data_IF_971260527121
#
_entry.id   IF_971260527121
#
_cell.length_a   1.000
_cell.length_b   1.000
_cell.length_c   1.000
_cell.angle_alpha   90.00
_cell.angle_beta   90.00
_cell.angle_gamma   90.00
#
_symmetry.space_group_name_H-M   'P 1'
#
loop_
_entity.id
_entity.type
_entity.pdbx_description
1 polymer ?
#
# COMPACT_ATOMS: atom_id res chain seq x y z
N UNK A 1 36.24 -0.79 10.68
CA UNK A 1 34.96 -1.63 9.98
C UNK A 1 33.76 -0.94 10.57
N UNK A 2 32.83 -0.33 9.99
CA UNK A 2 31.53 0.38 10.06
C UNK A 2 30.66 -0.68 10.55
N UNK A 3 30.43 -0.82 11.66
CA UNK A 3 29.45 -1.67 12.26
C UNK A 3 28.00 -1.26 11.26
N UNK A 4 27.28 -2.21 10.57
CA UNK A 4 26.69 -2.15 9.72
C UNK A 4 25.26 -2.44 10.87
N UNK A 5 24.84 -1.73 11.23
CA UNK A 5 23.34 -2.02 11.70
C UNK A 5 22.63 -2.92 10.78
N UNK A 6 22.02 -4.07 11.25
CA UNK A 6 21.38 -4.59 10.55
C UNK A 6 19.39 -3.61 10.37
N UNK A 7 19.52 -2.31 9.80
CA UNK A 7 18.43 -1.65 10.18
C UNK A 7 17.25 -2.50 9.05
N UNK A 8 15.93 -2.51 9.65
CA UNK A 8 15.03 -3.19 9.59
C UNK A 8 13.99 -2.03 8.53
N UNK A 9 13.83 -2.64 7.64
CA UNK A 9 12.41 -1.63 6.99
C UNK A 9 11.71 -2.17 7.01
N UNK A 10 10.48 -1.71 6.95
CA UNK A 10 8.95 -1.63 6.90
C UNK A 10 8.26 -0.91 5.90
N UNK A 11 7.42 -1.52 5.29
CA UNK A 11 6.65 -1.40 3.81
C UNK A 11 5.10 -1.71 4.39
N UNK A 12 4.56 -0.56 3.96
CA UNK A 12 3.50 -0.86 4.29
C UNK A 12 2.04 -0.40 3.29
N UNK A 13 1.55 -1.61 2.15
CA UNK A 13 0.98 -1.45 1.15
C UNK A 13 -0.31 -1.03 1.28
N UNK A 14 -1.05 -0.21 0.53
CA UNK A 14 -2.77 0.10 0.28
C UNK A 14 -2.42 0.21 -1.03
N UNK A 15 -4.15 0.97 -1.33
CA UNK A 15 -4.33 0.99 -2.55
C UNK A 15 -5.82 2.08 -2.55
N UNK A 16 -5.76 2.67 -3.54
CA UNK A 16 -7.02 3.53 -3.64
C UNK A 16 -7.75 2.93 -5.32
N UNK A 17 -8.84 2.96 -5.25
CA UNK A 17 -9.79 2.55 -6.33
C UNK A 17 -9.74 1.11 -5.93
N UNK A 18 -10.85 0.42 -7.14
CA UNK A 18 -10.94 -0.91 -7.55
C UNK A 18 -10.27 -1.33 -8.48
N UNK A 19 -9.41 -2.95 -8.03
CA UNK A 19 -8.55 -3.46 -9.01
C UNK A 19 -9.90 -3.70 -10.59
N UNK A 20 -10.66 -3.92 -10.59
CA UNK A 20 -11.97 -5.15 -11.14
C UNK A 20 -12.22 -3.39 -12.47
N UNK A 21 -11.87 -4.30 -13.71
CA UNK A 21 -12.76 -3.66 -14.78
C UNK A 21 -13.64 -4.40 -15.19
N UNK A 22 -14.11 -5.64 -15.29
CA UNK A 22 -14.90 -6.26 -15.77
C UNK A 22 -16.39 -6.97 -14.85
N UNK A 23 -17.57 -6.54 -14.91
CA UNK A 23 -17.93 -7.65 -13.82
C UNK A 23 -18.75 -8.80 -14.53
N UNK A 24 -19.11 -9.53 -13.59
CA UNK A 24 -19.65 -11.10 -14.00
C UNK A 24 -20.84 -10.56 -14.87
N UNK A 25 -20.98 -12.20 -15.90
CA UNK A 25 -21.69 -11.30 -17.28
C UNK A 25 -20.87 -10.61 -18.28
N UNK A 26 -19.93 -9.87 -18.02
CA UNK A 26 -19.22 -9.40 -19.58
C UNK A 26 -19.39 -7.82 -19.40
N UNK A 27 -19.54 -7.48 -18.38
CA UNK A 27 -20.19 -5.65 -18.31
C UNK A 27 -18.65 -5.22 -18.10
N UNK A 28 -18.55 -4.18 -18.78
CA UNK A 28 -17.19 -2.72 -18.73
C UNK A 28 -17.42 -2.06 -17.86
N UNK A 29 -17.18 -2.62 -16.91
CA UNK A 29 -17.48 -1.37 -15.09
C UNK A 29 -17.20 0.20 -15.38
N UNK A 30 -16.13 0.29 -16.13
CA UNK A 30 -15.00 1.36 -16.49
C UNK A 30 -16.07 2.41 -17.57
N UNK A 31 -16.34 1.77 -18.27
CA UNK A 31 -17.36 2.36 -19.60
C UNK A 31 -18.62 2.53 -19.14
N UNK A 32 -19.35 2.22 -18.18
CA UNK A 32 -20.38 2.21 -17.67
C UNK A 32 -20.39 3.13 -16.27
N UNK A 33 -18.88 3.83 -15.61
CA UNK A 33 -18.95 4.84 -14.89
C UNK A 33 -19.16 4.19 -13.64
N UNK A 34 -19.11 2.88 -13.60
CA UNK A 34 -19.41 1.80 -12.49
C UNK A 34 -18.21 1.59 -11.32
N UNK A 35 -16.70 1.76 -11.87
CA UNK A 35 -15.76 1.89 -11.23
C UNK A 35 -14.72 3.40 -11.52
N UNK A 36 -13.44 3.57 -10.64
CA UNK A 36 -12.81 4.25 -11.15
C UNK A 36 -11.96 3.82 -12.43
N UNK A 37 -11.86 4.98 -13.28
CA UNK A 37 -10.59 5.14 -14.42
C UNK A 37 -9.50 4.56 -14.45
N UNK A 38 -9.28 4.25 -13.04
CA UNK A 38 -7.48 4.21 -12.48
C UNK A 38 -7.70 3.51 -10.98
N UNK A 39 -6.53 2.89 -10.95
CA UNK A 39 -6.49 1.94 -9.81
C UNK A 39 -4.89 2.43 -9.66
N UNK A 40 -4.63 2.70 -8.13
CA UNK A 40 -3.39 3.04 -7.62
C UNK A 40 -2.93 2.01 -6.30
N UNK A 41 -1.96 1.47 -6.20
CA UNK A 41 -1.04 0.94 -5.12
C UNK A 41 0.08 1.76 -4.60
N UNK A 42 0.00 1.70 -3.72
CA UNK A 42 1.48 2.77 -3.00
C UNK A 42 1.49 2.06 -1.54
N UNK A 43 2.99 2.30 -1.49
CA UNK A 43 3.02 2.28 0.19
C UNK A 43 3.82 3.32 0.50
N UNK A 44 3.91 3.28 2.26
CA UNK A 44 4.91 4.01 2.74
C UNK A 44 5.72 3.16 3.33
N UNK A 45 7.32 3.77 3.39
CA UNK A 45 7.96 2.68 4.41
C UNK A 45 8.85 3.88 5.11
N UNK A 46 9.31 3.13 6.32
CA UNK A 46 10.20 3.76 7.45
C UNK A 46 11.07 2.78 8.08
N UNK A 47 11.91 3.08 8.53
CA UNK A 47 12.82 2.17 9.64
C UNK A 47 11.91 2.31 11.52
N UNK A 48 10.97 3.21 10.98
CA UNK A 48 10.91 3.50 12.55
C UNK A 48 9.15 3.89 12.70
N UNK A 49 8.58 2.40 12.72
CA UNK A 49 6.99 2.47 11.88
C UNK A 49 6.66 2.71 13.58
N UNK A 50 7.01 2.59 14.96
CA UNK A 50 6.73 2.79 16.46
C UNK A 50 6.09 4.17 16.69
N UNK A 51 7.51 4.83 15.96
CA UNK A 51 7.21 6.57 15.62
C UNK A 51 6.11 7.11 15.65
N UNK A 52 5.58 6.55 14.31
CA UNK A 52 4.43 6.86 13.12
C UNK A 52 3.02 6.12 14.23
N UNK A 53 3.43 5.36 14.73
CA UNK A 53 2.49 4.57 15.46
C UNK A 53 1.68 5.68 16.94
N UNK A 54 2.89 6.04 17.43
CA UNK A 54 2.65 6.24 18.80
C UNK A 54 2.15 8.15 18.64
N UNK A 55 2.60 8.47 17.14
CA UNK A 55 2.13 10.24 16.61
C UNK A 55 0.62 9.95 16.44
N UNK A 56 0.00 8.79 15.64
CA UNK A 56 -0.88 8.74 14.94
C UNK A 56 -2.05 8.03 16.39
N UNK A 57 -1.46 7.57 17.29
CA UNK A 57 -2.40 7.05 18.54
C UNK A 57 -2.93 8.36 19.65
N UNK A 58 -1.71 9.66 19.73
CA UNK A 58 -1.87 10.67 20.24
C UNK A 58 -2.82 11.58 19.45
N UNK A 59 -2.82 11.58 18.66
CA UNK A 59 -3.66 12.21 17.04
C UNK A 59 -5.52 11.43 17.39
N UNK A 60 -5.33 9.99 17.26
CA UNK A 60 -6.60 9.63 17.81
C UNK A 60 -7.44 10.07 19.04
N UNK A 61 -6.49 10.11 20.36
CA UNK A 61 -6.73 10.43 21.53
C UNK A 61 -7.00 11.57 21.75
N UNK A 62 -6.66 12.38 21.27
CA UNK A 62 -7.21 13.79 20.70
C UNK A 62 -8.42 14.33 20.35
N UNK A 63 -8.67 13.72 19.35
CA UNK A 63 -9.85 13.44 18.72
C UNK A 63 -11.50 12.73 19.24
N UNK A 64 -10.85 11.41 20.22
CA UNK A 64 -11.80 11.33 21.00
C UNK A 64 -12.30 11.93 22.29
N UNK A 65 -11.82 13.35 22.94
CA UNK A 65 -12.13 13.99 23.55
C UNK A 65 -12.04 15.24 22.97
N UNK A 66 -12.42 15.47 22.11
CA UNK A 66 -12.59 16.71 21.45
C UNK A 66 -14.26 17.05 21.67
N UNK A 67 -14.63 17.89 22.29
CA UNK A 67 -16.05 18.26 22.53
C UNK A 67 -16.66 18.89 21.03
N UNK A 68 -15.70 19.48 20.15
CA UNK A 68 -16.04 20.43 18.75
C UNK A 68 -16.33 19.47 17.69
N UNK A 69 -15.15 18.08 17.66
CA UNK A 69 -15.48 17.50 16.47
C UNK A 69 -16.44 16.28 17.18
N UNK A 70 -16.48 16.13 18.27
CA UNK A 70 -17.94 15.18 18.52
C UNK A 70 -19.49 15.17 17.73
N UNK A 71 -19.32 17.14 17.60
CA UNK A 71 -20.85 17.23 16.78
C UNK A 71 -20.25 17.32 15.07
N UNK A 72 -19.48 16.46 14.77
CA UNK A 72 -19.40 16.53 13.72
C UNK A 72 -20.15 15.07 12.97
N UNK A 73 -20.90 14.97 12.41
CA UNK A 73 -21.56 13.25 11.84
C UNK A 73 -20.44 12.16 11.94
N UNK A 74 -19.68 12.46 10.48
CA UNK A 74 -18.14 11.80 9.77
C UNK A 74 -17.54 11.39 11.31
N UNK A 75 -17.20 12.31 12.34
CA UNK A 75 -15.92 11.70 12.97
C UNK A 75 -16.54 10.06 13.96
N UNK A 76 -17.78 9.91 13.73
CA UNK A 76 -18.12 8.13 14.40
C UNK A 76 -16.87 7.16 13.45
N UNK A 77 -16.77 8.11 12.39
CA UNK A 77 -15.88 6.52 11.42
C UNK A 77 -13.98 7.37 11.68
N UNK A 78 -13.86 8.64 12.07
CA UNK A 78 -12.86 8.65 12.14
C UNK A 78 -12.22 8.41 13.52
N UNK A 79 -13.49 7.68 14.47
CA UNK A 79 -13.09 7.65 15.97
C UNK A 79 -12.45 5.82 15.61
N UNK A 80 -13.22 5.36 14.78
CA UNK A 80 -12.34 3.89 14.55
C UNK A 80 -11.31 3.70 13.68
N UNK A 81 -10.71 4.37 12.80
CA UNK A 81 -10.04 4.41 11.74
C UNK A 81 -9.79 5.97 11.50
N UNK A 82 -8.57 6.10 10.59
CA UNK A 82 -8.34 7.35 9.93
C UNK A 82 -8.80 7.08 8.37
N UNK A 83 -9.52 7.77 7.16
CA UNK A 83 -9.76 7.79 6.39
C UNK A 83 -9.35 8.86 5.23
N UNK A 84 -8.52 9.42 4.91
CA UNK A 84 -7.92 10.34 4.19
C UNK A 84 -9.74 11.15 3.28
N UNK A 85 -10.46 9.99 2.23
CA UNK A 85 -11.42 10.65 1.43
C UNK A 85 -12.30 10.84 2.39
N UNK A 86 -12.80 10.39 4.24
CA UNK A 86 -13.91 9.99 4.47
C UNK A 86 -14.06 11.17 6.25
N UNK A 87 -12.62 11.43 6.30
CA UNK A 87 -12.31 12.29 7.42
C UNK A 87 -12.36 13.95 7.46
N UNK A 88 -13.16 14.23 8.00
CA UNK A 88 -13.27 15.71 8.39
C UNK A 88 -11.76 16.53 8.06
N UNK A 89 -12.13 17.69 7.50
CA UNK A 89 -10.94 18.64 7.41
C UNK A 89 -9.83 18.92 8.34
N UNK A 90 -10.51 18.99 9.77
CA UNK A 90 -10.16 19.09 11.26
C UNK A 90 -9.47 17.73 11.60
N UNK A 91 -9.92 16.43 10.69
CA UNK A 91 -8.97 15.48 11.26
C UNK A 91 -7.84 15.44 10.67
N UNK A 92 -8.02 15.39 9.17
CA UNK A 92 -7.30 15.38 8.30
C UNK A 92 -5.80 16.61 8.68
N UNK A 93 -6.36 17.59 8.98
CA UNK A 93 -5.22 19.08 9.42
C UNK A 93 -4.73 18.12 10.50
N UNK A 94 -4.99 17.57 11.55
CA UNK A 94 -4.43 17.13 12.92
C UNK A 94 -3.11 16.08 12.37
N UNK A 95 -4.03 15.08 11.61
CA UNK A 95 -2.84 13.64 10.68
C UNK A 95 -1.91 14.45 10.01
N UNK A 96 -1.89 14.83 9.30
CA UNK A 96 -1.12 15.71 8.83
C UNK A 96 0.31 16.37 8.81
N UNK A 97 -0.45 17.22 10.39
CA UNK A 97 0.27 17.72 11.46
C UNK A 97 1.49 16.67 11.79
N UNK A 98 0.87 15.75 12.16
CA UNK A 98 1.50 14.53 12.99
C UNK A 98 2.85 13.89 12.27
N UNK A 99 2.39 13.57 11.08
CA UNK A 99 2.98 12.93 9.79
C UNK A 99 3.83 13.55 9.49
N UNK A 100 3.84 14.98 9.49
CA UNK A 100 4.98 16.19 8.88
C UNK A 100 6.64 16.20 8.84
N UNK A 101 6.46 15.69 10.37
CA UNK A 101 8.08 16.12 10.93
C UNK A 101 8.28 14.54 10.74
N UNK A 102 7.77 13.20 10.50
CA UNK A 102 8.01 11.92 10.84
C UNK A 102 9.05 11.21 9.89
N UNK A 103 10.10 10.56 9.73
CA UNK A 103 10.39 10.19 9.07
C UNK A 103 10.21 8.38 8.28
N UNK A 104 9.56 8.69 6.66
CA UNK A 104 9.01 8.06 6.30
C UNK A 104 9.32 8.66 4.28
N UNK A 105 9.00 7.54 3.68
CA UNK A 105 8.84 7.71 2.63
C UNK A 105 7.71 6.66 2.03
N UNK A 106 7.53 7.65 0.74
CA UNK A 106 5.89 7.30 0.07
C UNK A 106 6.22 7.00 -1.55
N UNK A 107 5.48 6.20 -2.26
CA UNK A 107 5.74 5.62 -3.84
C UNK A 107 4.34 5.06 -4.20
N UNK A 108 3.79 5.50 -5.14
CA UNK A 108 2.85 4.99 -5.84
C UNK A 108 2.97 4.68 -7.14
N UNK A 109 2.34 3.95 -7.40
CA UNK A 109 1.85 3.57 -9.14
C UNK A 109 0.32 3.86 -9.63
N UNK A 110 0.17 4.78 -10.41
CA UNK A 110 -1.36 4.94 -11.21
C UNK A 110 -1.30 4.20 -12.29
N UNK A 111 -2.31 3.39 -12.24
CA UNK A 111 -2.86 2.52 -13.29
C UNK A 111 -3.99 2.48 -14.07
N UNK A 112 -3.90 3.41 -15.05
CA UNK A 112 -5.51 3.98 -16.34
C UNK A 112 -5.55 2.45 -16.49
N UNK A 113 -6.83 1.83 -16.46
CA UNK A 113 -7.55 0.69 -16.81
C UNK A 113 -8.02 1.01 -18.11
N UNK A 114 -7.17 -0.23 -19.01
CA UNK A 114 -7.96 -0.14 -20.48
C UNK A 114 -8.52 -1.69 -20.44
N UNK A 115 -9.46 -1.55 -21.33
CA UNK A 115 -9.86 -3.58 -21.07
C UNK A 115 -9.22 -3.86 -22.33
N UNK A 116 -8.15 -3.55 -23.41
CA UNK A 116 -7.37 -4.15 -24.17
C UNK A 116 -6.19 -4.87 -23.46
N UNK A 117 -5.75 -4.25 -22.12
CA UNK A 117 -4.28 -4.51 -21.55
C UNK A 117 -5.36 -5.69 -20.60
N UNK A 118 -6.28 -5.35 -19.80
CA UNK A 118 -6.82 -6.34 -19.04
C UNK A 118 -6.73 -7.61 -19.24
N UNK A 119 -7.89 -7.73 -20.19
CA UNK A 119 -8.00 -8.86 -21.59
C UNK A 119 -6.51 -9.72 -21.58
N UNK A 120 -5.47 -8.46 -22.50
CA UNK A 120 -4.22 -9.58 -23.13
C UNK A 120 -3.27 -9.58 -22.06
N UNK A 121 -2.43 -8.90 -21.08
CA UNK A 121 -1.82 -9.06 -19.96
C UNK A 121 -2.23 -9.65 -18.94
N UNK A 122 -3.71 -9.72 -18.52
CA UNK A 122 -4.23 -10.03 -17.07
C UNK A 122 -5.16 -11.40 -17.19
N UNK A 123 -5.56 -11.41 -18.04
CA UNK A 123 -6.13 -12.77 -18.43
C UNK A 123 -7.56 -12.25 -17.56
N UNK A 124 -8.17 -11.03 -17.54
CA UNK A 124 -9.06 -10.16 -17.08
C UNK A 124 -9.13 -11.01 -15.41
N UNK A 125 -8.16 -11.03 -14.95
CA UNK A 125 -7.64 -11.10 -13.01
C UNK A 125 -7.40 -9.85 -12.28
N UNK A 126 -7.63 -9.98 -11.31
CA UNK A 126 -7.48 -8.29 -10.91
C UNK A 126 -6.06 -8.59 -10.08
N UNK A 127 -5.71 -10.07 -9.63
CA UNK A 127 -4.59 -10.12 -8.70
C UNK A 127 -3.50 -9.89 -9.67
N UNK A 128 -3.85 -10.62 -10.72
CA UNK A 128 -2.48 -10.18 -11.62
C UNK A 128 -1.96 -8.82 -12.17
N UNK A 129 -2.90 -7.87 -12.23
CA UNK A 129 -2.60 -6.67 -12.09
C UNK A 129 -2.31 -6.02 -11.06
N UNK A 130 -2.66 -6.28 -9.72
CA UNK A 130 -2.28 -6.07 -8.11
C UNK A 130 -0.63 -6.76 -8.24
N UNK A 131 -0.91 -8.07 -8.44
CA UNK A 131 0.92 -8.41 -8.62
C UNK A 131 1.69 -7.49 -9.24
N UNK A 132 1.53 -7.36 -10.38
CA UNK A 132 2.39 -6.67 -11.40
C UNK A 132 3.04 -5.20 -11.23
N UNK A 133 1.79 -4.45 -10.27
CA UNK A 133 2.06 -3.39 -9.91
C UNK A 133 3.25 -3.36 -8.65
N UNK A 134 2.72 -4.44 -7.59
CA UNK A 134 4.02 -4.46 -6.68
C UNK A 134 4.62 -4.74 -6.71
N UNK A 135 5.53 -5.73 -8.46
CA UNK A 135 6.72 -6.04 -9.11
C UNK A 135 7.35 -4.69 -9.31
N UNK A 136 6.52 -3.77 -10.47
CA UNK A 136 7.30 -2.77 -10.86
C UNK A 136 7.14 -2.10 -9.20
N UNK A 137 6.80 -1.41 -8.01
CA UNK A 137 7.05 -0.67 -6.81
C UNK A 137 8.51 -1.15 -6.48
N UNK A 138 8.25 -2.68 -5.91
CA UNK A 138 9.79 -3.18 -5.60
C UNK A 138 10.95 -3.65 -6.14
N UNK A 139 11.03 -3.43 -7.74
CA UNK A 139 11.78 -4.20 -8.34
C UNK A 139 13.47 -3.61 -8.10
N UNK A 140 13.14 -2.44 -7.56
CA UNK A 140 14.55 -1.46 -7.86
C UNK A 140 14.49 -1.10 -5.84
N UNK A 141 14.29 -1.93 -5.14
CA UNK A 141 14.10 -1.35 -3.96
C UNK A 141 14.51 -2.59 -2.77
N UNK A 142 14.64 -3.96 -3.26
CA UNK A 142 14.96 -5.33 -1.96
C UNK A 142 16.28 -5.41 -1.99
N UNK A 143 17.18 -4.67 -2.46
CA UNK A 143 18.73 -4.97 -2.41
C UNK A 143 19.02 -3.86 -1.39
N UNK A 144 17.98 -2.61 -1.11
CA UNK A 144 18.72 -1.89 -0.17
C UNK A 144 19.03 -2.06 1.26
N UNK A 145 18.21 -2.99 2.06
CA UNK A 145 18.72 -3.61 3.68
C UNK A 145 18.56 -5.55 3.29
N UNK A 146 18.76 -5.48 4.40
CA UNK A 146 19.00 -7.27 4.82
C UNK A 146 17.16 -7.82 5.36
N UNK A 147 17.23 -6.73 6.52
CA UNK A 147 15.52 -7.41 6.80
C UNK A 147 14.59 -6.60 6.15
N UNK A 148 13.43 -6.89 5.76
CA UNK A 148 11.97 -6.26 5.17
C UNK A 148 10.72 -6.63 5.59
N UNK A 149 10.04 -6.09 6.41
CA UNK A 149 8.43 -6.51 6.16
C UNK A 149 7.94 -6.26 5.29
N UNK A 150 6.67 -6.66 4.67
CA UNK A 150 5.74 -5.93 3.76
C UNK A 150 4.55 -6.70 4.33
N UNK A 151 3.95 -5.24 4.47
CA UNK A 151 2.23 -5.71 5.18
C UNK A 151 1.73 -4.96 4.07
N UNK A 152 0.72 -5.87 3.76
CA UNK A 152 -0.48 -5.74 2.58
C UNK A 152 -1.97 -5.56 3.29
N UNK A 153 -2.74 -4.35 2.98
CA UNK A 153 -4.46 -4.65 3.60
C UNK A 153 -5.00 -6.18 2.86
N UNK A 154 -5.96 -6.28 3.73
CA UNK A 154 -6.42 -7.71 2.84
C UNK A 154 -7.14 -7.69 1.52
N UNK A 155 -7.30 -7.64 0.63
CA UNK A 155 -8.48 -7.56 -0.59
C UNK A 155 -8.71 -8.91 -0.94
N UNK A 156 -9.90 -8.84 -0.69
CA UNK A 156 -10.78 -10.47 -0.83
C UNK A 156 -10.51 -10.76 -2.71
N UNK A 157 -9.92 -11.75 -2.57
CA UNK A 157 -10.05 -12.26 -4.07
C UNK A 157 -8.51 -11.70 -4.60
N UNK A 158 -7.41 -10.61 -4.19
CA UNK A 158 -7.00 -10.01 -4.96
C UNK A 158 -5.67 -10.27 -3.93
N UNK A 159 -6.01 -9.75 -3.24
CA UNK A 159 -4.56 -9.75 -2.11
C UNK A 159 -4.34 -11.25 -1.47
N UNK A 160 -3.49 -12.20 -1.64
CA UNK A 160 -3.07 -13.61 -0.94
C UNK A 160 -1.81 -13.37 -1.04
N UNK A 161 -1.41 -14.44 0.35
CA UNK A 161 -0.43 -14.57 0.71
C UNK A 161 1.25 -14.69 -0.02
N UNK A 162 0.48 -16.03 -0.84
CA UNK A 162 1.27 -16.95 -2.29
C UNK A 162 1.40 -15.85 -3.37
N UNK A 163 0.36 -14.94 -3.61
CA UNK A 163 0.38 -14.38 -4.67
C UNK A 163 1.31 -12.90 -4.08
N UNK A 164 1.39 -12.74 -2.83
CA UNK A 164 2.69 -11.42 -2.47
C UNK A 164 3.88 -11.58 -2.62
N UNK A 165 4.07 -13.18 -2.07
CA UNK A 165 5.06 -13.84 -1.94
C UNK A 165 6.34 -13.75 -3.23
N UNK A 166 5.00 -14.31 -4.10
CA UNK A 166 5.69 -14.57 -5.33
C UNK A 166 6.37 -13.28 -6.22
N UNK A 167 5.46 -11.89 -6.01
CA UNK A 167 5.59 -10.92 -6.89
C UNK A 167 6.82 -10.35 -5.78
N UNK A 168 6.87 -10.13 -4.61
CA UNK A 168 8.29 -10.05 -3.73
C UNK A 168 9.31 -10.52 -4.49
N UNK A 169 8.86 -12.43 -4.50
CA UNK A 169 10.32 -13.16 -5.61
C UNK A 169 10.46 -12.99 -6.48
N UNK A 170 9.57 -12.47 -7.50
CA UNK A 170 9.87 -12.00 -8.48
C UNK A 170 10.52 -10.60 -8.95
N UNK A 171 10.13 -9.67 -8.15
CA UNK A 171 10.64 -8.39 -8.03
C UNK A 171 12.67 -8.23 -8.01
N UNK A 172 12.83 -9.41 -6.85
CA UNK A 172 14.09 -9.92 -6.51
C UNK A 172 14.82 -10.31 -7.82
N UNK A 173 14.14 -11.62 -8.97
CA UNK A 173 15.08 -12.03 -9.74
C UNK A 173 14.78 -10.91 -11.29
N UNK A 174 14.29 -10.04 -11.04
CA UNK A 174 13.90 -9.32 -12.16
C UNK A 174 15.23 -7.67 -11.92
N UNK A 175 15.06 -7.68 -10.80
CA UNK A 175 16.56 -6.63 -10.02
C UNK A 175 17.83 -7.46 -10.22
N UNK A 176 18.46 -8.77 -9.78
CA UNK A 176 19.35 -9.66 -10.05
C UNK A 176 19.94 -9.54 -11.61
N UNK A 177 18.98 -10.07 -12.23
CA UNK A 177 18.75 -10.28 -14.06
C UNK A 177 19.37 -9.23 -14.69
N UNK A 178 18.99 -7.48 -14.06
CA UNK A 178 18.82 -6.84 -14.90
C UNK A 178 20.35 -6.15 -14.80
N UNK A 179 20.69 -5.93 -12.81
CA UNK A 179 21.99 -5.50 -12.65
C UNK A 179 23.52 -6.85 -12.44
N UNK A 180 22.84 -7.99 -12.91
CA UNK A 180 23.70 -8.96 -12.91
C UNK A 180 25.06 -9.57 -11.69
N UNK A 181 23.82 -9.01 -10.63
CA UNK A 181 24.20 -9.24 -9.57
C UNK A 181 22.94 -10.38 -8.59
N UNK A 182 24.11 -11.53 -7.95
CA UNK A 182 23.47 -12.38 -7.19
C UNK A 182 22.49 -11.62 -6.28
N UNK A 183 21.25 -12.37 -5.93
CA UNK A 183 20.35 -12.06 -4.72
C UNK A 183 21.18 -12.05 -2.98
N UNK A 184 21.07 -10.82 -2.71
CA UNK A 184 21.49 -11.19 -1.24
C UNK A 184 20.43 -11.79 -0.53
N UNK A 185 20.99 -12.82 0.23
CA UNK A 185 20.09 -13.26 1.34
C UNK A 185 19.15 -12.11 2.14
N UNK A 186 18.20 -12.02 1.55
CA UNK A 186 17.73 -10.55 2.20
C UNK A 186 16.15 -11.77 3.07
N UNK A 187 16.01 -11.24 4.84
CA UNK A 187 14.93 -12.05 5.08
C UNK A 187 13.53 -11.06 5.24
N UNK A 188 13.16 -11.65 3.77
CA UNK A 188 12.00 -10.38 4.12
C UNK A 188 10.59 -11.31 4.06
N UNK A 189 9.67 -10.75 5.18
CA UNK A 189 8.61 -11.64 5.37
C UNK A 189 7.28 -10.31 4.65
N UNK A 190 6.57 -11.00 4.37
CA UNK A 190 5.18 -10.71 3.67
C UNK A 190 4.06 -11.09 4.51
N UNK A 191 3.22 -10.08 5.45
CA UNK A 191 2.54 -9.72 5.81
C UNK A 191 0.97 -9.62 5.69
N UNK A 192 -0.22 -10.16 5.27
CA UNK A 192 -1.55 -9.72 5.38
C UNK A 192 -2.35 -9.69 6.34
N UNK A 193 -2.93 -8.30 6.31
CA UNK A 193 -3.22 -7.67 7.41
C UNK A 193 -4.73 -7.62 6.94
N UNK A 194 -5.76 -8.40 8.16
CA UNK A 194 -7.09 -8.55 8.26
C UNK A 194 -7.61 -7.12 8.71
#
# INVERSE_FOLDING_TARGET
>A
MQDISQKKLYYYFDESGSPEIMARKGVNLVNENKTSKVFIVGFIHTEHPREIFESLKKVHEEIMTDDYLASIPSIVSSKKMFHANKDCAEVREKVYKALKDLDFGFQCIVARKKLSIFKKKYELKSSLLYKDLVVKLMRDRLHLNTEIDCYFSAMKNVVKQGIMEDSINEAIQIFSKKWKIKPRENRIRVIIQS
#
